data_IF_032807412754
#
_entry.id   IF_032807412754
#
_cell.length_a   1.000
_cell.length_b   1.000
_cell.length_c   1.000
_cell.angle_alpha   90.00
_cell.angle_beta   90.00
_cell.angle_gamma   90.00
#
_symmetry.space_group_name_H-M   'P 1'
#
loop_
_entity.id
_entity.type
_entity.pdbx_description
1 polymer ?
#
# COMPACT_ATOMS: atom_id res chain seq x y z
N UNK A 1 -0.43 -25.62 2.02
CA UNK A 1 -1.23 -24.33 1.62
C UNK A 1 -1.10 -23.73 3.01
N UNK A 2 -0.97 -22.25 2.95
CA UNK A 2 -0.63 -21.47 3.99
C UNK A 2 -1.95 -20.58 3.58
N UNK A 3 -2.79 -20.41 4.44
CA UNK A 3 -3.72 -19.14 4.31
C UNK A 3 -3.22 -17.65 4.82
N UNK A 4 -3.70 -16.72 3.78
CA UNK A 4 -2.68 -15.38 4.49
C UNK A 4 -3.18 -14.97 5.61
N UNK A 5 -1.87 -14.74 6.29
CA UNK A 5 -1.78 -13.85 7.56
C UNK A 5 -2.79 -12.66 7.77
N UNK A 6 -2.98 -12.01 6.95
CA UNK A 6 -3.85 -10.52 7.21
C UNK A 6 -4.57 -11.03 5.80
N UNK A 7 -5.72 -9.83 5.76
CA UNK A 7 -6.17 -9.36 4.44
C UNK A 7 -5.68 -8.61 3.35
N UNK A 8 -5.52 -7.06 3.89
CA UNK A 8 -4.96 -6.04 3.33
C UNK A 8 -3.84 -5.54 3.98
N UNK A 9 -2.91 -5.39 2.77
CA UNK A 9 -1.84 -4.50 3.25
C UNK A 9 -1.69 -3.20 2.26
N UNK A 10 -1.59 -2.21 2.49
CA UNK A 10 -1.49 -0.88 2.10
C UNK A 10 -0.10 -0.63 2.25
N UNK A 11 0.58 -0.07 1.02
CA UNK A 11 1.88 0.58 0.84
C UNK A 11 1.62 1.46 0.12
N UNK A 12 2.05 2.97 1.08
CA UNK A 12 1.80 4.19 0.92
C UNK A 12 2.87 4.47 0.05
N UNK A 13 3.29 4.79 -1.23
CA UNK A 13 4.97 5.03 -1.87
C UNK A 13 5.38 3.96 -2.56
N UNK A 14 4.54 3.84 -3.96
CA UNK A 14 5.29 2.41 -4.43
C UNK A 14 6.05 2.57 -5.59
N UNK A 15 7.20 3.35 -4.86
CA UNK A 15 8.89 3.70 -5.86
C UNK A 15 9.18 1.84 -5.89
N UNK A 16 10.67 2.19 -6.10
CA UNK A 16 12.05 1.15 -5.92
C UNK A 16 11.48 -0.16 -4.69
N UNK A 17 11.66 0.43 -3.17
CA UNK A 17 11.52 -0.22 -2.26
C UNK A 17 10.23 -0.84 -1.87
N UNK A 18 8.92 -0.11 -2.13
CA UNK A 18 7.74 -0.34 -2.15
C UNK A 18 7.04 -1.38 -2.54
N UNK A 19 7.87 -0.93 -4.17
CA UNK A 19 7.35 -2.34 -5.40
C UNK A 19 8.07 -3.72 -4.99
N UNK A 20 9.44 -3.90 -4.26
CA UNK A 20 10.49 -4.87 -4.26
C UNK A 20 9.62 -5.77 -2.70
N UNK A 21 9.09 -4.90 -2.10
CA UNK A 21 8.41 -5.30 -0.88
C UNK A 21 6.90 -5.87 -1.19
N UNK A 22 6.28 -5.10 -2.45
CA UNK A 22 4.77 -5.63 -2.85
C UNK A 22 5.02 -7.13 -3.38
N UNK A 23 5.83 -7.16 -3.83
CA UNK A 23 6.00 -8.34 -5.13
C UNK A 23 6.64 -9.31 -3.63
N UNK A 24 7.53 -9.22 -2.49
CA UNK A 24 7.79 -10.45 -1.42
C UNK A 24 6.59 -10.85 -0.86
N UNK A 25 6.01 -9.78 -0.19
CA UNK A 25 4.73 -10.03 -0.05
C UNK A 25 3.90 -11.04 -0.53
N UNK A 26 3.74 -10.46 -2.22
CA UNK A 26 3.00 -11.29 -2.71
C UNK A 26 3.38 -13.01 -3.07
N UNK A 27 4.78 -12.83 -3.11
CA UNK A 27 5.39 -14.71 -3.05
C UNK A 27 5.64 -15.13 -1.88
N UNK A 28 5.67 -14.83 -0.90
CA UNK A 28 5.39 -15.08 0.33
C UNK A 28 3.95 -15.85 0.95
N UNK A 29 2.83 -15.17 0.11
CA UNK A 29 1.61 -15.49 0.56
C UNK A 29 0.94 -14.98 1.81
N UNK A 30 1.90 -13.66 2.41
CA UNK A 30 1.23 -13.49 3.61
C UNK A 30 0.31 -12.56 3.78
N UNK A 31 -0.24 -11.83 2.64
CA UNK A 31 -1.72 -11.19 2.88
C UNK A 31 -2.29 -11.69 1.36
N UNK A 32 -4.05 -11.09 1.32
CA UNK A 32 -4.78 -11.57 0.25
C UNK A 32 -4.88 -10.60 -0.76
N UNK A 33 -4.34 -9.30 -0.05
CA UNK A 33 -4.40 -7.84 -1.26
C UNK A 33 -3.73 -6.79 -0.53
N UNK A 34 -2.82 -6.54 -2.08
CA UNK A 34 -1.97 -5.33 -1.72
C UNK A 34 -2.84 -4.33 -2.39
N UNK A 35 -2.51 -2.92 -1.42
CA UNK A 35 -3.51 -1.66 -2.22
C UNK A 35 -2.13 -0.75 -2.28
N UNK A 36 -2.24 -0.28 -3.13
CA UNK A 36 -0.81 0.71 -3.24
C UNK A 36 -1.65 2.29 -3.25
N UNK A 37 -0.71 3.27 -2.53
CA UNK A 37 -1.46 4.53 -2.39
C UNK A 37 0.21 5.53 -2.72
N UNK A 38 -0.44 6.33 -3.19
CA UNK A 38 0.63 7.44 -3.39
C UNK A 38 0.24 8.71 -4.16
N UNK A 39 1.03 10.03 -4.75
CA UNK A 39 1.11 10.64 -5.25
C UNK A 39 1.12 10.86 -7.08
N UNK A 40 1.70 9.57 -7.63
CA UNK A 40 1.80 9.39 -8.86
C UNK A 40 0.84 8.38 -9.39
N UNK A 41 -0.57 8.70 -9.85
CA UNK A 41 -1.09 7.80 -10.60
C UNK A 41 -0.64 7.01 -11.33
N UNK A 42 0.03 7.70 -12.41
CA UNK A 42 0.34 6.45 -13.17
C UNK A 42 1.42 5.98 -12.96
N UNK A 43 2.12 5.61 -11.56
CA UNK A 43 3.07 4.50 -11.29
C UNK A 43 2.24 3.49 -10.62
N UNK A 44 1.22 4.34 -9.96
CA UNK A 44 0.41 3.04 -9.58
C UNK A 44 -0.49 2.32 -10.44
N UNK A 45 -1.00 2.77 -11.31
CA UNK A 45 -1.72 2.09 -12.30
C UNK A 45 -0.40 1.03 -12.76
N UNK A 46 0.58 1.22 -13.44
CA UNK A 46 1.82 0.70 -14.19
C UNK A 46 1.85 -0.31 -12.61
N UNK A 47 2.22 -0.18 -11.55
CA UNK A 47 2.16 -1.44 -10.80
C UNK A 47 1.12 -2.26 -10.58
N UNK A 48 -0.44 -1.70 -11.11
CA UNK A 48 -1.16 -3.26 -11.37
C UNK A 48 -1.22 -3.90 -12.11
N UNK A 49 -0.76 -3.17 -13.72
CA UNK A 49 -0.77 -3.77 -14.30
C UNK A 49 0.32 -5.15 -14.34
N UNK A 50 1.52 -4.48 -13.59
CA UNK A 50 3.01 -5.53 -13.67
C UNK A 50 2.77 -6.76 -12.54
N UNK A 51 1.06 -6.40 -12.09
CA UNK A 51 0.64 -7.50 -11.13
C UNK A 51 1.39 -7.30 -9.79
N UNK A 52 1.89 -6.17 -9.42
CA UNK A 52 2.70 -6.02 -7.95
C UNK A 52 1.82 -5.73 -7.15
N UNK A 53 0.85 -4.95 -7.51
CA UNK A 53 -0.24 -4.67 -6.56
C UNK A 53 -1.50 -5.01 -7.24
N UNK A 54 -2.59 -5.20 -6.25
CA UNK A 54 -3.71 -5.33 -6.50
C UNK A 54 -5.43 -4.37 -7.17
N UNK A 55 -5.03 -3.20 -6.50
CA UNK A 55 -5.58 -1.82 -6.91
C UNK A 55 -4.57 -1.06 -6.20
N UNK A 56 -5.43 0.14 -6.63
CA UNK A 56 -4.91 1.35 -5.59
C UNK A 56 -6.00 2.74 -5.72
N UNK A 57 -5.01 3.53 -4.49
CA UNK A 57 -6.19 4.82 -4.56
C UNK A 57 -5.32 5.80 -4.52
N UNK A 58 -5.87 7.20 -5.20
CA UNK A 58 -5.37 8.52 -4.86
C UNK A 58 -5.22 8.88 -3.76
N UNK A 59 -6.58 8.16 -2.91
CA UNK A 59 -6.55 8.78 -1.60
C UNK A 59 -5.56 8.28 -0.55
N UNK A 60 -4.88 8.38 0.36
CA UNK A 60 -4.30 8.00 1.30
C UNK A 60 -5.28 7.22 2.50
N UNK A 61 -5.85 8.22 2.67
CA UNK A 61 -6.95 8.38 3.91
C UNK A 61 -8.16 6.89 3.22
N UNK A 62 -8.55 6.70 2.17
CA UNK A 62 -9.37 5.31 1.68
C UNK A 62 -8.13 4.47 2.26
N UNK A 63 -7.10 4.36 0.94
CA UNK A 63 -6.89 3.42 1.05
C UNK A 63 -6.20 2.89 2.39
N UNK A 64 -6.06 3.59 3.43
CA UNK A 64 -5.38 3.07 4.60
C UNK A 64 -6.73 2.36 5.53
N UNK A 65 -7.76 3.48 5.08
CA UNK A 65 -9.09 2.79 6.27
C UNK A 65 -9.40 1.16 5.80
N UNK A 66 -8.96 0.42 4.96
CA UNK A 66 -9.64 -1.15 4.93
C UNK A 66 -8.53 -2.23 5.16
N UNK A 67 -6.80 -1.26 5.56
CA UNK A 67 -5.62 -2.27 5.44
C UNK A 67 -5.58 -2.58 7.07
N UNK A 68 -5.00 -4.14 7.16
CA UNK A 68 -4.98 -4.25 8.34
C UNK A 68 -3.22 -4.09 8.70
N UNK A 69 -3.10 -3.74 7.60
CA UNK A 69 -1.16 -3.46 7.91
C UNK A 69 -0.65 -2.08 7.31
N UNK A 70 -0.33 -1.38 7.11
CA UNK A 70 0.17 0.14 6.60
C UNK A 70 1.47 -0.12 6.65
N UNK A 71 2.12 -0.09 5.21
CA UNK A 71 3.71 -0.08 4.98
C UNK A 71 3.81 1.57 4.32
N UNK A 72 4.71 2.23 4.99
CA UNK A 72 4.91 4.03 4.66
C UNK A 72 6.62 3.87 4.15
N UNK A 73 6.42 4.01 2.66
CA UNK A 73 8.11 4.07 2.06
C UNK A 73 7.90 5.54 1.43
N UNK A 74 7.91 6.45 1.92
CA UNK A 74 7.80 7.70 1.37
C UNK A 74 9.14 8.27 2.17
N UNK A 75 9.36 9.55 1.02
CA UNK A 75 10.58 10.28 2.13
C UNK A 75 10.45 11.00 3.18
N UNK A 76 11.21 11.21 3.75
CA UNK A 76 11.27 11.15 5.30
C UNK A 76 10.36 12.54 5.11
N UNK A 77 10.60 13.64 4.54
CA UNK A 77 10.04 15.13 4.58
C UNK A 77 8.41 14.85 4.59
N UNK A 78 7.99 13.69 3.58
CA UNK A 78 6.82 13.57 3.11
C UNK A 78 6.14 12.79 4.43
N UNK A 79 6.77 12.46 5.79
CA UNK A 79 6.30 11.14 6.09
C UNK A 79 4.94 12.09 7.61
N UNK A 80 4.75 13.32 7.87
CA UNK A 80 4.12 13.51 8.87
C UNK A 80 2.49 13.65 8.19
N UNK A 81 2.64 14.50 7.03
CA UNK A 81 1.17 14.49 6.08
C UNK A 81 0.88 13.19 5.59
N UNK A 82 1.74 12.06 5.32
CA UNK A 82 1.07 10.56 5.49
C UNK A 82 0.50 10.12 6.48
N UNK A 83 1.33 10.34 7.55
CA UNK A 83 0.29 10.30 8.68
C UNK A 83 -0.77 10.68 9.18
N UNK A 84 -0.71 11.81 9.24
CA UNK A 84 -1.80 12.64 8.78
C UNK A 84 -2.94 12.01 8.31
N UNK A 85 -2.54 11.64 6.83
CA UNK A 85 -4.00 11.16 5.94
C UNK A 85 -4.43 9.76 6.75
N UNK A 86 -3.24 9.17 7.23
CA UNK A 86 -3.63 7.58 7.35
C UNK A 86 -4.63 7.91 8.79
N UNK A 87 -4.42 8.71 9.52
CA UNK A 87 -5.17 8.63 10.83
C UNK A 87 -6.62 9.35 10.61
N UNK A 88 -6.69 9.93 9.36
CA UNK A 88 -8.15 10.54 8.44
C UNK A 88 -9.16 9.16 8.75
N UNK A 89 -8.32 8.08 7.89
CA UNK A 89 -8.88 7.30 7.33
C UNK A 89 -9.24 6.60 8.29
N UNK A 90 -8.63 6.46 9.79
CA UNK A 90 -8.87 5.25 10.83
C UNK A 90 -9.49 5.86 12.12
N UNK A 91 -10.29 6.76 11.83
CA UNK A 91 -10.61 8.06 12.65
C UNK A 91 -12.09 7.40 13.06
N UNK A 92 -12.57 6.48 12.84
CA UNK A 92 -14.22 6.44 12.99
C UNK A 92 -14.17 5.37 13.89
#
# INVERSE_FOLDING_TARGET
MTEPRVNTVCIIGTGLIGGSLALALRQSGFCQTITGAGRTESTLQQAVELGVIDRYSSSIAEAASDADIIVVSVPLGAMRAVFEQIEQGKTD
#
